data_IF_585965604268
#
_entry.id   IF_585965604268
#
_cell.length_a   1.000
_cell.length_b   1.000
_cell.length_c   1.000
_cell.angle_alpha   90.00
_cell.angle_beta   90.00
_cell.angle_gamma   90.00
#
_symmetry.space_group_name_H-M   'P 1'
#
loop_
_entity.id
_entity.type
_entity.pdbx_description
1 polymer ?
#
# COMPACT_ATOMS: atom_id res chain seq x y z
N UNK A 1 -18.85 -30.79 -27.36
CA UNK A 1 -18.77 -31.11 -25.69
C UNK A 1 -18.07 -29.44 -25.63
N UNK A 2 -18.81 -28.60 -25.03
CA UNK A 2 -17.98 -27.31 -24.49
C UNK A 2 -16.83 -27.35 -23.85
N UNK A 3 -15.94 -26.59 -24.00
CA UNK A 3 -14.50 -26.75 -23.09
C UNK A 3 -14.85 -25.77 -22.25
N UNK A 4 -15.24 -26.71 -20.66
CA UNK A 4 -15.17 -25.83 -19.33
C UNK A 4 -14.12 -25.22 -19.49
N UNK A 5 -14.26 -23.71 -19.08
CA UNK A 5 -13.50 -22.56 -19.03
C UNK A 5 -12.72 -22.80 -17.80
N UNK A 6 -11.38 -23.03 -17.46
CA UNK A 6 -10.75 -23.35 -16.55
C UNK A 6 -10.35 -22.19 -15.64
N UNK A 7 -10.74 -21.02 -15.84
CA UNK A 7 -10.56 -19.88 -15.23
C UNK A 7 -11.74 -19.29 -15.06
N UNK A 8 -13.30 -20.41 -15.49
CA UNK A 8 -14.56 -19.28 -14.64
C UNK A 8 -14.92 -20.16 -13.29
N UNK A 9 -15.01 -18.51 -13.07
CA UNK A 9 -15.41 -18.44 -10.93
C UNK A 9 -16.02 -19.76 -10.72
N UNK A 10 -15.36 -20.36 -9.50
CA UNK A 10 -16.22 -21.42 -9.00
C UNK A 10 -17.38 -20.92 -8.37
N UNK A 11 -18.26 -20.83 -8.52
CA UNK A 11 -19.26 -20.35 -7.78
C UNK A 11 -19.85 -21.35 -6.79
N UNK A 12 -19.84 -22.90 -7.41
CA UNK A 12 -20.35 -23.59 -6.44
C UNK A 12 -19.36 -23.69 -5.52
N UNK A 13 -18.07 -23.36 -5.33
CA UNK A 13 -17.30 -23.86 -4.59
C UNK A 13 -17.06 -22.73 -3.93
N UNK A 14 -17.70 -21.42 -4.06
CA UNK A 14 -18.02 -20.09 -3.21
C UNK A 14 -19.14 -20.00 -2.17
N UNK A 15 -19.88 -20.89 -2.88
CA UNK A 15 -20.89 -20.98 -2.26
C UNK A 15 -20.83 -21.56 -1.15
N UNK A 16 -20.56 -23.01 -1.05
CA UNK A 16 -20.21 -23.90 -0.20
C UNK A 16 -19.01 -23.25 0.48
N UNK A 17 -18.44 -23.06 0.37
CA UNK A 17 -17.37 -21.70 1.63
C UNK A 17 -17.64 -20.71 2.21
N UNK A 18 -19.06 -20.18 2.17
CA UNK A 18 -19.85 -19.24 2.79
C UNK A 18 -19.73 -19.58 4.48
N UNK A 19 -19.93 -20.64 5.34
CA UNK A 19 -19.86 -20.47 6.44
C UNK A 19 -18.15 -20.07 6.84
N UNK A 20 -16.92 -20.73 6.25
CA UNK A 20 -15.79 -20.61 6.31
C UNK A 20 -15.72 -18.76 6.15
N UNK A 21 -15.47 -18.09 5.06
CA UNK A 21 -15.81 -16.63 4.36
C UNK A 21 -16.51 -15.69 5.78
N UNK A 22 -17.50 -16.20 6.41
CA UNK A 22 -18.19 -15.78 7.46
C UNK A 22 -17.27 -15.72 8.68
N UNK A 23 -16.53 -16.96 8.91
CA UNK A 23 -16.04 -17.25 10.17
C UNK A 23 -14.46 -16.24 9.83
N UNK A 24 -13.96 -16.70 9.31
CA UNK A 24 -12.45 -16.08 8.93
C UNK A 24 -12.91 -14.52 8.60
N UNK A 25 -13.42 -13.91 8.08
CA UNK A 25 -13.90 -12.35 8.31
C UNK A 25 -14.41 -11.64 9.90
N UNK A 26 -14.76 -12.37 10.15
CA UNK A 26 -15.22 -12.01 11.41
C UNK A 26 -13.95 -12.34 12.81
N UNK A 27 -12.60 -13.53 12.70
CA UNK A 27 -12.27 -13.68 13.16
C UNK A 27 -10.85 -12.44 12.63
N UNK A 28 -10.58 -12.44 11.34
CA UNK A 28 -9.55 -11.25 10.44
C UNK A 28 -9.96 -9.82 11.37
N UNK A 29 -11.38 -9.84 11.32
CA UNK A 29 -11.44 -8.32 11.25
C UNK A 29 -11.16 -8.02 13.00
N UNK A 30 -11.62 -9.30 14.29
CA UNK A 30 -11.43 -8.80 15.13
C UNK A 30 -9.91 -8.50 15.87
N UNK A 31 -9.28 -9.65 14.91
CA UNK A 31 -7.72 -9.40 15.56
C UNK A 31 -7.04 -8.69 15.10
N UNK A 32 -7.10 -7.70 13.77
CA UNK A 32 -7.54 -6.32 13.44
C UNK A 32 -7.29 -5.32 14.38
N UNK A 33 -8.95 -5.28 14.52
CA UNK A 33 -9.55 -4.21 15.27
C UNK A 33 -8.98 -4.30 16.78
N UNK A 34 -8.78 -5.50 17.48
CA UNK A 34 -8.12 -5.69 18.98
C UNK A 34 -6.81 -5.10 19.16
N UNK A 35 -5.70 -5.86 18.06
CA UNK A 35 -4.50 -5.09 18.09
C UNK A 35 -4.28 -3.66 17.92
N UNK A 36 -5.41 -2.79 16.99
CA UNK A 36 -5.16 -1.63 16.72
C UNK A 36 -5.46 -0.88 17.84
N UNK A 37 -6.78 -1.31 19.01
CA UNK A 37 -6.71 -0.44 20.39
C UNK A 37 -5.99 -1.13 21.38
N UNK A 38 -5.54 -2.44 21.17
CA UNK A 38 -4.67 -2.28 22.35
C UNK A 38 -3.10 -1.95 22.07
N UNK A 39 -2.32 -2.42 20.71
CA UNK A 39 -1.49 -1.49 21.20
C UNK A 39 -1.18 0.05 20.50
N UNK A 40 -2.58 0.98 20.41
CA UNK A 40 -2.74 2.67 20.69
C UNK A 40 -2.22 2.79 21.84
N UNK A 41 -2.50 2.11 23.13
CA UNK A 41 -2.82 2.74 23.99
C UNK A 41 -1.72 1.78 25.37
N UNK A 42 -1.03 0.69 24.66
CA UNK A 42 -0.34 -0.29 25.62
C UNK A 42 0.56 -0.71 24.60
N UNK A 43 2.45 -0.47 24.83
CA UNK A 43 3.31 -1.54 24.09
C UNK A 43 3.17 -2.81 24.08
N UNK A 44 4.15 -3.54 23.19
CA UNK A 44 4.16 -4.71 23.53
C UNK A 44 5.36 -5.04 24.93
N UNK A 45 5.26 -6.19 25.29
CA UNK A 45 5.89 -6.38 26.68
C UNK A 45 6.85 -7.81 26.27
N UNK A 46 6.21 -8.63 25.07
CA UNK A 46 6.69 -9.70 24.51
C UNK A 46 8.25 -9.93 23.80
N UNK A 47 8.57 -8.72 24.21
CA UNK A 47 10.42 -8.58 23.65
C UNK A 47 11.40 -7.52 24.29
N UNK A 48 12.53 -8.13 24.22
CA UNK A 48 14.08 -7.80 25.08
C UNK A 48 14.41 -5.95 24.29
N UNK A 49 14.28 -5.90 23.06
CA UNK A 49 14.12 -4.69 22.12
C UNK A 49 13.12 -3.45 22.15
N UNK A 50 13.71 -2.54 21.50
CA UNK A 50 12.83 -1.39 21.41
C UNK A 50 11.57 -1.74 21.06
N UNK A 51 10.27 -1.17 22.08
CA UNK A 51 8.90 -1.89 21.42
C UNK A 51 8.46 -0.44 22.18
N UNK A 52 7.30 -0.38 21.34
CA UNK A 52 6.33 0.95 21.64
C UNK A 52 4.77 0.80 20.94
N UNK A 53 3.51 1.65 21.79
CA UNK A 53 2.52 1.86 21.07
C UNK A 53 2.52 2.79 19.38
N UNK A 54 1.46 2.03 18.45
CA UNK A 54 1.38 2.52 17.65
C UNK A 54 1.66 4.24 17.50
N UNK A 55 1.39 4.98 18.24
CA UNK A 55 1.78 6.56 17.99
C UNK A 55 2.55 6.99 19.02
N UNK A 56 3.17 5.83 19.82
CA UNK A 56 4.74 6.21 20.77
C UNK A 56 5.74 6.23 19.67
N UNK A 57 5.46 5.31 18.82
CA UNK A 57 6.59 4.87 17.84
C UNK A 57 6.75 5.73 16.49
N UNK A 58 5.77 6.42 16.02
CA UNK A 58 5.87 7.42 15.37
C UNK A 58 6.19 9.20 16.15
N UNK A 59 6.20 8.93 17.73
CA UNK A 59 6.34 10.39 17.83
C UNK A 59 7.65 10.25 18.25
N UNK A 60 8.41 9.23 18.54
CA UNK A 60 9.92 9.05 18.78
C UNK A 60 10.62 8.96 16.99
N UNK A 61 10.06 8.93 15.59
CA UNK A 61 10.42 9.08 14.59
C UNK A 61 9.76 9.69 13.91
N UNK A 62 9.99 11.29 14.26
CA UNK A 62 9.61 12.65 13.50
C UNK A 62 9.97 12.41 12.24
N UNK A 63 9.13 12.30 11.01
CA UNK A 63 9.40 12.75 9.63
C UNK A 63 8.27 13.46 9.04
N UNK A 64 9.03 14.03 7.93
CA UNK A 64 7.86 15.05 6.85
C UNK A 64 6.71 14.30 6.95
N UNK A 65 6.23 13.26 7.18
CA UNK A 65 4.87 12.41 6.99
C UNK A 65 4.47 12.02 8.05
N UNK A 66 4.98 12.33 9.09
CA UNK A 66 4.06 12.65 10.60
C UNK A 66 3.06 12.81 10.74
N UNK A 67 1.95 11.79 10.40
CA UNK A 67 0.53 12.38 10.44
C UNK A 67 0.01 12.78 11.76
N UNK A 68 -0.92 13.86 11.69
CA UNK A 68 -1.66 13.80 13.02
C UNK A 68 -2.46 12.68 13.33
N UNK A 69 -1.96 12.33 15.08
CA UNK A 69 -2.75 11.18 15.35
C UNK A 69 -4.07 11.29 15.38
N UNK A 70 -5.08 12.41 15.41
CA UNK A 70 -6.28 12.49 15.52
C UNK A 70 -7.35 12.33 14.54
N UNK A 71 -6.23 13.08 13.35
CA UNK A 71 -7.37 12.44 11.99
C UNK A 71 -6.29 11.12 11.18
N UNK A 72 -5.42 9.83 11.70
CA UNK A 72 -5.44 8.51 11.98
C UNK A 72 -6.45 7.75 12.64
N UNK A 73 -6.73 8.29 14.22
CA UNK A 73 -7.89 8.02 14.75
C UNK A 73 -9.54 8.10 13.71
N UNK A 74 -9.64 9.16 13.74
CA UNK A 74 -11.03 9.50 12.68
C UNK A 74 -11.00 8.42 11.80
N UNK A 75 -9.73 8.46 11.03
CA UNK A 75 -9.90 7.42 9.93
C UNK A 75 -9.75 5.87 10.02
N UNK A 76 -9.39 5.56 11.29
CA UNK A 76 -9.74 4.28 11.69
C UNK A 76 -10.87 3.95 12.02
N UNK A 77 -11.17 4.78 12.99
CA UNK A 77 -13.22 4.99 13.69
C UNK A 77 -13.77 4.60 12.19
N UNK A 78 -13.78 5.22 11.09
CA UNK A 78 -14.67 5.56 10.12
C UNK A 78 -14.47 4.03 9.32
N UNK A 79 -12.97 3.62 9.31
CA UNK A 79 -12.42 2.37 8.52
C UNK A 79 -12.97 1.46 9.13
N UNK A 80 -13.02 0.82 11.01
CA UNK A 80 -14.07 0.13 11.37
C UNK A 80 -15.29 0.14 11.20
N UNK A 81 -16.20 0.99 11.50
CA UNK A 81 -17.13 1.27 11.45
C UNK A 81 -17.85 0.57 9.91
N UNK A 82 -17.14 1.14 8.49
CA UNK A 82 -17.38 0.66 7.37
C UNK A 82 -17.03 -0.93 7.02
N UNK A 83 -16.34 -1.46 8.02
CA UNK A 83 -16.01 -2.95 7.85
C UNK A 83 -17.05 -3.72 8.75
N UNK A 84 -17.36 -3.16 9.72
CA UNK A 84 -19.18 -3.90 10.18
C UNK A 84 -20.18 -3.76 9.24
N UNK A 85 -20.32 -2.62 8.39
CA UNK A 85 -21.34 -2.59 7.29
C UNK A 85 -21.33 -4.32 6.29
N UNK A 86 -19.61 -3.81 5.59
CA UNK A 86 -19.50 -5.37 5.09
C UNK A 86 -19.79 -6.24 5.58
N UNK A 87 -19.32 -6.59 6.77
CA UNK A 87 -19.18 -7.70 7.70
C UNK A 87 -21.42 -8.19 7.71
N UNK A 88 -21.87 -7.54 7.84
CA UNK A 88 -23.32 -7.10 8.30
C UNK A 88 -23.66 -7.68 6.55
N UNK A 89 -23.49 -7.50 5.49
CA UNK A 89 -23.83 -7.93 4.31
C UNK A 89 -23.74 -9.77 4.16
N UNK A 90 -22.83 -10.16 4.86
CA UNK A 90 -22.69 -11.70 4.62
C UNK A 90 -23.47 -11.99 5.24
N UNK A 91 -23.94 -12.04 6.19
CA UNK A 91 -25.17 -12.34 7.70
C UNK A 91 -26.63 -11.79 7.00
N UNK A 92 -26.49 -11.31 5.53
CA UNK A 92 -28.20 -11.37 5.11
C UNK A 92 -28.84 -12.32 4.43
N UNK A 93 -30.12 -12.73 5.12
CA UNK A 93 -30.83 -13.87 4.42
C UNK A 93 -30.96 -13.50 2.83
N UNK A 94 -30.62 -12.61 1.67
CA UNK A 94 -30.96 -12.78 0.49
C UNK A 94 -29.30 -13.46 -0.19
N UNK A 95 -29.69 -14.78 -0.48
CA UNK A 95 -28.63 -15.57 -1.23
C UNK A 95 -27.35 -14.86 -1.89
N UNK A 96 -27.82 -13.98 -3.16
CA UNK A 96 -27.57 -13.12 -3.75
C UNK A 96 -26.52 -12.35 -3.48
N UNK A 97 -27.04 -11.60 -2.51
CA UNK A 97 -26.19 -10.25 -1.80
C UNK A 97 -24.75 -11.15 -1.04
N UNK A 98 -25.45 -12.39 -0.21
CA UNK A 98 -24.28 -12.95 0.10
C UNK A 98 -23.18 -13.82 -0.47
N UNK A 99 -23.60 -14.02 -1.57
CA UNK A 99 -22.79 -14.84 -2.90
C UNK A 99 -21.58 -13.69 -3.38
N UNK A 100 -22.42 -12.42 -3.53
CA UNK A 100 -21.41 -11.25 -3.79
C UNK A 100 -20.48 -10.63 -3.19
N UNK A 101 -21.12 -10.22 -1.72
CA UNK A 101 -20.31 -10.07 -0.89
C UNK A 101 -19.30 -11.39 -0.41
N UNK A 102 -19.48 -12.69 -0.21
CA UNK A 102 -18.12 -13.20 -0.50
C UNK A 102 -17.29 -13.41 -1.67
N UNK A 103 -17.49 -13.43 -2.83
CA UNK A 103 -16.70 -12.89 -3.84
C UNK A 103 -15.44 -12.08 -3.64
N UNK A 104 -16.14 -11.23 -2.95
CA UNK A 104 -14.58 -9.97 -2.15
C UNK A 104 -14.06 -9.81 -0.73
N UNK A 105 -15.12 -11.23 -0.19
CA UNK A 105 -14.59 -11.47 1.37
C UNK A 105 -12.99 -12.37 1.64
N UNK A 106 -12.16 -12.62 0.32
CA UNK A 106 -11.04 -12.93 0.39
C UNK A 106 -9.96 -11.72 0.65
N UNK A 107 -10.38 -10.58 -0.51
CA UNK A 107 -9.54 -9.53 0.13
C UNK A 107 -10.06 -8.88 0.86
N UNK A 108 -11.45 -8.48 1.84
CA UNK A 108 -11.17 -8.10 3.14
C UNK A 108 -10.67 -8.96 4.08
N UNK A 109 -10.08 -10.34 4.58
CA UNK A 109 -9.63 -10.94 4.93
C UNK A 109 -8.41 -10.81 5.02
N UNK A 110 -7.73 -10.50 3.63
CA UNK A 110 -6.05 -10.65 3.46
C UNK A 110 -5.98 -9.20 3.87
N UNK A 111 -6.79 -8.01 3.88
CA UNK A 111 -6.17 -6.73 3.96
C UNK A 111 -6.10 -6.57 5.63
N UNK A 112 -7.41 -7.24 6.83
CA UNK A 112 -7.54 -7.16 7.78
C UNK A 112 -5.90 -8.18 8.63
N UNK A 113 -5.38 -9.06 7.35
CA UNK A 113 -4.37 -9.59 7.94
C UNK A 113 -2.95 -9.05 8.12
N UNK A 114 -2.60 -8.41 6.82
CA UNK A 114 -1.61 -7.41 6.32
C UNK A 114 -1.91 -6.46 7.58
N UNK A 115 -2.85 -5.66 7.74
CA UNK A 115 -2.75 -4.53 8.83
C UNK A 115 -2.18 -5.15 10.12
N UNK A 116 -3.19 -6.25 10.19
CA UNK A 116 -2.81 -7.06 11.95
C UNK A 116 -0.81 -6.82 11.83
N UNK A 117 -0.54 -7.90 10.83
CA UNK A 117 0.58 -7.98 10.17
C UNK A 117 1.61 -6.72 10.94
N UNK A 118 1.45 -5.41 9.95
CA UNK A 118 1.55 -4.16 10.33
C UNK A 118 1.55 -3.91 11.29
N UNK A 119 0.64 -3.84 12.14
CA UNK A 119 0.54 -3.27 13.85
C UNK A 119 1.89 -4.26 14.27
N UNK A 120 1.61 -5.49 14.44
CA UNK A 120 1.91 -6.24 15.38
C UNK A 120 4.16 -6.32 14.93
N UNK A 121 4.47 -5.74 13.59
CA UNK A 121 5.85 -5.46 13.29
C UNK A 121 6.16 -4.34 13.35
N UNK A 122 5.13 -2.86 13.47
CA UNK A 122 5.27 -1.95 13.87
C UNK A 122 5.81 -1.33 15.58
N UNK A 123 5.05 -1.72 16.32
CA UNK A 123 4.60 -1.81 17.46
C UNK A 123 6.09 -2.62 18.21
N UNK A 124 6.98 -3.39 17.28
CA UNK A 124 8.16 -3.90 18.22
C UNK A 124 9.46 -3.52 17.05
N UNK A 125 8.94 -2.44 16.51
CA UNK A 125 10.07 -1.50 15.52
C UNK A 125 10.67 -2.36 14.91
N UNK A 126 10.41 -3.11 14.23
CA UNK A 126 10.56 -4.37 12.75
C UNK A 126 10.19 -3.45 11.18
N UNK A 127 10.63 -2.02 11.32
CA UNK A 127 10.70 -1.43 10.18
C UNK A 127 10.52 -1.90 8.85
N UNK A 128 11.72 -2.75 8.71
CA UNK A 128 11.97 -3.26 7.42
C UNK A 128 10.68 -4.50 7.02
N UNK A 129 10.39 -5.26 8.10
CA UNK A 129 9.10 -6.15 7.53
C UNK A 129 7.83 -5.36 7.75
N UNK A 130 7.56 -4.37 8.36
CA UNK A 130 6.64 -3.68 8.40
C UNK A 130 6.24 -2.86 7.25
N UNK A 131 7.34 -2.24 6.63
CA UNK A 131 7.40 -1.77 5.13
C UNK A 131 7.19 -3.27 4.01
N UNK A 132 7.52 -4.37 4.21
CA UNK A 132 7.43 -5.60 3.15
C UNK A 132 6.18 -5.86 3.15
N UNK A 133 5.60 -5.30 4.70
CA UNK A 133 3.65 -5.58 4.42
C UNK A 133 2.93 -4.40 4.02
N UNK A 134 3.32 -3.71 3.54
CA UNK A 134 2.68 -2.04 3.01
C UNK A 134 2.99 -2.25 1.34
N UNK A 135 4.04 -2.88 1.18
CA UNK A 135 3.91 -2.88 -0.30
C UNK A 135 2.66 -3.77 -1.10
N UNK A 136 2.34 -5.20 -0.79
CA UNK A 136 1.33 -5.47 -1.50
C UNK A 136 -0.18 -4.90 -0.77
N UNK A 137 -0.18 -4.19 0.12
CA UNK A 137 -1.09 -4.27 0.45
C UNK A 137 -2.11 -2.32 0.01
N UNK A 138 -0.73 -1.02 -0.35
CA UNK A 138 -1.36 -0.30 -0.94
C UNK A 138 -0.67 0.31 -2.38
N UNK A 139 1.35 0.39 -2.00
CA UNK A 139 2.05 0.92 -3.08
C UNK A 139 1.78 -0.29 -4.20
N UNK A 140 1.29 -1.47 -4.43
CA UNK A 140 1.59 -2.27 -5.79
C UNK A 140 0.00 -1.86 -6.60
N UNK A 141 -1.12 -2.15 -5.30
CA UNK A 141 -2.49 -1.86 -5.83
C UNK A 141 -3.02 -0.12 -6.52
N UNK A 142 -2.20 0.82 -6.00
CA UNK A 142 -1.97 2.24 -6.18
C UNK A 142 -1.39 2.27 -7.67
N UNK A 143 -0.31 1.77 -7.91
CA UNK A 143 0.56 1.91 -9.14
C UNK A 143 -0.81 1.19 -10.34
N UNK A 144 -0.64 0.02 -9.84
CA UNK A 144 -2.03 -0.81 -10.84
C UNK A 144 -2.97 -0.12 -11.20
N UNK A 145 -3.62 0.19 -10.24
CA UNK A 145 -4.88 1.46 -10.19
C UNK A 145 -4.90 2.61 -11.38
N UNK A 146 -3.51 3.01 -11.03
CA UNK A 146 -2.79 4.25 -12.29
C UNK A 146 -2.92 3.49 -13.61
N UNK A 147 -2.42 2.13 -13.80
CA UNK A 147 -2.46 2.08 -15.06
C UNK A 147 -3.42 1.35 -15.45
N UNK A 148 -4.07 0.81 -15.00
CA UNK A 148 -5.33 0.62 -15.18
C UNK A 148 -6.29 2.17 -15.51
N UNK A 149 -6.22 3.22 -15.38
CA UNK A 149 -7.01 4.27 -15.72
C UNK A 149 -6.36 4.61 -16.94
N UNK A 150 -5.39 4.66 -17.72
CA UNK A 150 -4.34 4.35 -18.73
C UNK A 150 -5.20 3.28 -19.77
N UNK A 151 -4.82 2.17 -19.57
CA UNK A 151 -5.19 1.02 -20.15
C UNK A 151 -6.67 1.20 -20.66
N UNK A 152 -7.50 1.55 -19.57
CA UNK A 152 -8.96 1.30 -19.63
C UNK A 152 -8.98 2.49 -20.38
N UNK A 153 -8.98 3.57 -20.39
CA UNK A 153 -8.94 4.98 -21.23
C UNK A 153 -8.63 4.48 -22.81
N UNK A 154 -7.45 3.96 -23.07
CA UNK A 154 -7.10 3.19 -24.68
C UNK A 154 -8.27 2.52 -25.10
N UNK A 155 -8.25 1.88 -24.46
CA UNK A 155 -9.24 0.80 -24.28
C UNK A 155 -10.99 1.30 -25.22
N UNK A 156 -11.27 2.22 -24.60
CA UNK A 156 -12.71 2.92 -24.59
C UNK A 156 -12.48 4.22 -25.60
N UNK A 157 -11.33 4.77 -26.32
CA UNK A 157 -11.29 5.27 -26.99
C UNK A 157 -11.11 4.41 -28.90
N UNK A 158 -10.79 3.76 -28.43
CA UNK A 158 -11.05 2.53 -29.93
C UNK A 158 -10.05 2.52 -31.05
N UNK A 159 -9.43 3.83 -31.21
CA UNK A 159 -8.84 3.96 -32.30
C UNK A 159 -7.76 3.45 -32.59
N UNK A 160 -7.43 3.33 -34.33
CA UNK A 160 -6.16 2.66 -34.78
C UNK A 160 -5.21 3.60 -35.70
N UNK A 161 -5.68 4.65 -35.82
CA UNK A 161 -5.00 5.51 -36.56
C UNK A 161 -3.94 6.13 -36.01
N UNK A 162 -3.79 6.96 -36.67
CA UNK A 162 -2.40 7.79 -36.07
C UNK A 162 -2.54 8.90 -35.50
N UNK A 163 -3.48 9.68 -34.86
CA UNK A 163 -4.15 10.53 -33.87
C UNK A 163 -3.84 9.50 -32.47
N UNK A 164 -4.66 8.64 -32.51
CA UNK A 164 -4.26 7.60 -31.22
C UNK A 164 -2.71 7.64 -31.07
N UNK A 165 -2.20 7.15 -31.52
CA UNK A 165 -0.59 6.95 -31.75
C UNK A 165 0.14 7.99 -31.19
N UNK A 166 0.01 9.30 -31.23
CA UNK A 166 -0.01 10.87 -31.22
C UNK A 166 -0.14 10.78 -29.56
N UNK A 167 -0.95 10.53 -29.07
CA UNK A 167 -2.39 10.76 -28.12
C UNK A 167 -1.29 9.71 -27.38
N UNK A 168 -0.92 8.64 -27.20
CA UNK A 168 -0.55 7.29 -26.38
C UNK A 168 1.16 7.66 -26.46
N UNK A 169 1.39 7.99 -27.28
CA UNK A 169 2.98 9.12 -27.00
C UNK A 169 3.31 10.17 -26.16
N UNK A 170 1.93 11.03 -26.06
CA UNK A 170 2.12 11.79 -25.22
C UNK A 170 2.01 11.49 -23.33
N UNK A 171 0.77 10.31 -23.63
CA UNK A 171 -0.14 10.23 -22.14
C UNK A 171 1.01 9.28 -21.04
N UNK A 172 1.88 8.25 -22.49
CA UNK A 172 3.08 7.23 -21.77
C UNK A 172 3.88 8.10 -20.79
N UNK A 173 4.18 9.77 -20.79
CA UNK A 173 4.69 9.94 -19.91
C UNK A 173 4.38 11.08 -18.97
N UNK A 174 3.08 10.51 -18.74
CA UNK A 174 2.17 10.66 -17.24
C UNK A 174 2.71 9.99 -16.26
N UNK A 175 3.11 8.80 -16.87
CA UNK A 175 4.02 7.51 -16.36
C UNK A 175 5.25 8.24 -14.84
N UNK A 176 5.77 9.51 -15.57
CA UNK A 176 6.78 10.00 -14.74
C UNK A 176 6.26 10.75 -14.26
N UNK A 177 5.55 11.60 -14.24
CA UNK A 177 5.12 12.72 -13.41
C UNK A 177 4.12 12.45 -12.12
N UNK A 178 3.56 11.18 -12.49
CA UNK A 178 2.85 10.07 -11.46
C UNK A 178 4.22 10.21 -10.37
N UNK A 179 5.54 9.10 -10.80
CA UNK A 179 5.78 8.64 -10.01
C UNK A 179 7.18 9.56 -9.51
N UNK A 180 7.11 10.68 -10.26
CA UNK A 180 8.38 11.74 -9.93
C UNK A 180 7.46 12.36 -8.34
N UNK A 181 6.23 12.55 -8.77
CA UNK A 181 5.06 13.46 -7.27
C UNK A 181 5.07 12.55 -6.50
N UNK A 182 5.18 11.19 -6.63
CA UNK A 182 5.41 10.05 -5.41
C UNK A 182 6.79 9.87 -4.66
N UNK A 183 7.94 10.21 -5.73
CA UNK A 183 9.14 10.26 -5.16
C UNK A 183 9.95 11.51 -4.40
N UNK A 184 9.06 12.47 -5.22
CA UNK A 184 9.57 14.19 -4.48
C UNK A 184 8.67 14.56 -3.39
N UNK A 185 7.14 14.43 -3.52
CA UNK A 185 6.18 14.95 -2.50
C UNK A 185 6.51 14.29 -1.26
N UNK A 186 6.17 12.49 -1.36
CA UNK A 186 6.33 11.77 -0.85
C UNK A 186 7.79 10.70 -0.44
N UNK A 187 8.37 10.49 -0.90
CA UNK A 187 9.54 9.84 -0.85
C UNK A 187 9.19 8.59 -0.80
N UNK A 188 8.63 8.29 -1.84
CA UNK A 188 7.79 6.78 -1.30
C UNK A 188 8.33 6.26 -2.90
N UNK A 189 9.33 5.37 -2.37
CA UNK A 189 10.72 4.38 -3.45
C UNK A 189 9.79 3.04 -3.73
N UNK A 190 8.59 2.71 -3.01
CA UNK A 190 7.49 2.10 -3.35
C UNK A 190 6.53 1.66 -4.42
N UNK A 191 6.42 3.18 -4.51
CA UNK A 191 6.21 3.39 -5.50
C UNK A 191 6.64 3.90 -7.48
N UNK A 192 7.86 4.00 -6.44
CA UNK A 192 8.92 3.88 -7.55
C UNK A 192 9.15 2.82 -8.38
N UNK A 193 9.79 1.68 -7.32
CA UNK A 193 9.67 0.73 -8.00
C UNK A 193 8.49 -0.08 -8.81
N UNK A 194 7.26 -0.12 -8.30
CA UNK A 194 5.95 -0.85 -8.58
C UNK A 194 5.92 -0.07 -10.04
N UNK A 195 5.78 1.35 -10.19
CA UNK A 195 6.18 2.14 -11.57
C UNK A 195 7.16 1.51 -12.37
N UNK A 196 8.09 1.23 -11.76
CA UNK A 196 9.19 0.82 -12.91
C UNK A 196 9.16 -0.51 -13.52
N UNK A 197 8.28 -1.44 -12.95
CA UNK A 197 8.27 -2.48 -13.00
C UNK A 197 7.31 -2.91 -14.06
N UNK A 198 5.92 -2.07 -13.76
CA UNK A 198 5.17 -1.99 -14.41
C UNK A 198 5.34 -1.31 -15.77
N UNK A 199 6.06 -0.16 -16.01
CA UNK A 199 6.78 0.36 -17.30
C UNK A 199 7.47 -0.43 -18.07
N UNK A 200 8.29 -1.15 -17.24
CA UNK A 200 9.17 -2.61 -17.97
C UNK A 200 8.14 -3.16 -18.59
N UNK A 201 7.43 -3.89 -18.08
CA UNK A 201 6.23 -4.70 -18.81
C UNK A 201 5.60 -3.85 -19.87
N UNK A 202 5.09 -2.69 -19.96
CA UNK A 202 4.00 -2.32 -20.87
C UNK A 202 5.45 -1.84 -21.87
N UNK A 203 6.90 -1.83 -21.54
CA UNK A 203 7.58 -1.79 -22.94
C UNK A 203 7.82 -3.26 -23.46
N UNK A 204 8.40 -4.55 -22.90
CA UNK A 204 7.93 -5.34 -22.79
C UNK A 204 6.45 -6.14 -24.02
N UNK A 205 5.44 -5.38 -23.63
CA UNK A 205 4.37 -5.62 -24.41
C UNK A 205 4.43 -4.99 -25.76
N UNK A 206 4.76 -3.45 -25.70
CA UNK A 206 4.48 -2.88 -26.80
C UNK A 206 5.57 -3.49 -28.17
N UNK A 207 6.93 -3.82 -27.47
CA UNK A 207 8.61 -4.11 -28.06
C UNK A 207 7.38 -5.56 -29.17
N UNK A 208 6.95 -6.34 -28.49
CA UNK A 208 6.35 -7.47 -28.92
C UNK A 208 5.10 -7.54 -30.17
N UNK A 209 4.18 -6.21 -29.53
CA UNK A 209 3.50 -6.13 -30.62
C UNK A 209 3.64 -5.01 -31.86
N UNK A 210 4.72 -4.19 -31.61
CA UNK A 210 4.78 -2.88 -32.35
C UNK A 210 6.36 -2.94 -32.72
N UNK A 211 7.02 -3.78 -33.18
CA UNK A 211 8.80 -3.44 -33.02
C UNK A 211 9.31 -1.32 -33.44
N UNK A 212 8.63 -1.24 -34.74
CA UNK A 212 8.84 0.27 -35.30
C UNK A 212 7.83 0.68 -34.85
N UNK A 213 7.50 1.34 -33.58
CA UNK A 213 7.26 2.08 -32.76
C UNK A 213 7.74 3.14 -31.32
N UNK A 214 7.43 4.22 -31.14
CA UNK A 214 8.05 4.67 -30.10
C UNK A 214 7.98 4.72 -29.11
N UNK A 215 6.90 4.36 -28.49
CA UNK A 215 6.29 3.55 -27.41
C UNK A 215 6.76 2.63 -27.02
N UNK A 216 7.49 1.56 -26.89
CA UNK A 216 8.70 0.95 -26.02
C UNK A 216 9.61 1.61 -26.10
N UNK A 217 10.11 2.70 -26.66
CA UNK A 217 11.75 3.57 -26.13
C UNK A 217 11.32 4.32 -25.37
N UNK A 218 10.24 5.17 -25.52
CA UNK A 218 9.62 5.65 -24.19
C UNK A 218 9.38 5.09 -22.97
N UNK A 219 8.74 3.73 -23.78
CA UNK A 219 8.32 3.11 -22.11
C UNK A 219 9.81 2.45 -20.90
N UNK A 220 10.73 2.25 -21.67
CA UNK A 220 12.18 1.81 -20.88
C UNK A 220 12.93 2.88 -20.73
N UNK A 221 12.71 4.25 -20.86
CA UNK A 221 13.39 5.03 -21.01
C UNK A 221 12.79 5.84 -19.96
N UNK A 222 11.19 6.04 -19.89
CA UNK A 222 10.31 6.21 -18.13
C UNK A 222 10.70 5.09 -17.48
N UNK A 223 11.12 4.21 -17.24
CA UNK A 223 11.72 2.74 -16.71
C UNK A 223 12.56 3.04 -16.23
N UNK A 224 13.59 3.35 -16.96
CA UNK A 224 14.96 3.97 -16.34
C UNK A 224 15.01 4.68 -15.44
N UNK A 225 14.39 5.92 -16.23
CA UNK A 225 14.77 7.01 -15.00
C UNK A 225 13.78 6.82 -14.05
N UNK A 226 12.70 6.39 -13.84
CA UNK A 226 11.97 6.04 -12.91
C UNK A 226 12.93 5.22 -11.97
N UNK A 227 13.23 3.91 -12.42
CA UNK A 227 14.23 3.52 -11.50
C UNK A 227 15.02 3.65 -10.87
N UNK A 228 15.94 4.46 -11.56
CA UNK A 228 17.51 5.62 -11.18
C UNK A 228 17.29 6.32 -10.15
N UNK A 229 15.85 7.19 -10.49
CA UNK A 229 15.49 8.27 -9.01
C UNK A 229 14.78 7.85 -8.19
N UNK A 230 14.08 6.53 -8.42
CA UNK A 230 13.65 5.55 -6.71
C UNK A 230 15.38 4.89 -6.08
N UNK A 231 16.19 4.88 -6.74
CA UNK A 231 17.23 4.14 -6.45
C UNK A 231 18.06 4.91 -5.37
N UNK A 232 18.19 6.72 -5.98
CA UNK A 232 18.23 8.18 -5.55
C UNK A 232 17.50 8.16 -3.89
N UNK A 233 16.88 8.04 -4.13
CA UNK A 233 15.72 8.35 -2.80
C UNK A 233 15.89 6.96 -1.87
N UNK A 234 16.18 5.89 -1.80
CA UNK A 234 16.07 4.41 -1.54
C UNK A 234 17.35 4.36 -0.64
N UNK A 235 18.71 5.03 -0.95
CA UNK A 235 19.77 4.93 -0.25
C UNK A 235 19.72 6.26 0.63
N UNK A 236 20.15 5.77 2.21
CA UNK A 236 19.97 6.88 3.24
C UNK A 236 21.57 7.52 2.84
N UNK A 237 21.30 8.67 2.68
CA UNK A 237 22.62 9.46 2.81
C UNK A 237 22.74 10.68 1.23
N UNK A 238 21.59 10.39 0.68
CA UNK A 238 21.27 11.37 -0.47
C UNK A 238 20.21 12.52 -0.15
N UNK A 239 19.87 12.13 0.24
CA UNK A 239 18.66 12.88 1.14
C UNK A 239 19.30 13.21 2.74
N UNK A 240 20.24 12.33 2.96
CA UNK A 240 19.97 12.88 4.66
C UNK A 240 21.17 13.30 4.99
N UNK A 241 20.59 14.71 4.85
CA UNK A 241 21.52 15.76 5.81
C UNK A 241 20.48 16.27 6.97
N UNK A 242 20.36 16.07 7.78
CA UNK A 242 20.01 16.70 9.10
C UNK A 242 19.61 18.35 8.69
N UNK A 243 18.20 18.64 8.57
CA UNK A 243 18.15 20.16 9.06
C UNK A 243 18.16 20.11 10.58
N UNK A 244 19.41 20.72 10.55
CA UNK A 244 19.90 20.90 12.14
C UNK A 244 19.93 22.47 12.13
N UNK A 245 18.41 23.10 11.93
CA UNK A 245 18.02 23.57 12.84
C UNK A 245 17.00 24.04 13.79
N UNK A 246 17.13 22.51 14.23
CA UNK A 246 16.67 22.26 15.39
C UNK A 246 16.68 21.75 16.82
N UNK A 247 18.15 21.46 16.64
CA UNK A 247 19.42 21.33 17.65
C UNK A 247 19.58 22.44 18.79
N UNK A 248 18.79 23.55 18.81
CA UNK A 248 19.17 24.73 19.28
C UNK A 248 17.89 25.14 20.53
N UNK A 249 17.24 24.48 20.85
CA UNK A 249 15.86 24.44 21.86
C UNK A 249 15.08 23.40 22.31
N UNK A 250 15.60 22.88 23.15
CA UNK A 250 15.37 21.82 24.32
C UNK A 250 16.41 20.93 25.19
N UNK A 251 17.40 20.79 25.18
CA UNK A 251 18.75 20.32 26.44
C UNK A 251 18.26 21.28 27.61
N UNK A 252 17.14 20.85 27.97
CA UNK A 252 17.09 21.36 29.88
C UNK A 252 16.29 20.19 30.21
N UNK A 253 16.09 19.00 29.70
CA UNK A 253 15.60 17.98 30.56
C UNK A 253 16.25 16.99 30.81
N UNK A 254 17.42 17.27 30.17
CA UNK A 254 18.19 16.25 31.03
C UNK A 254 18.98 16.43 32.32
N UNK A 255 18.48 16.48 33.47
CA UNK A 255 18.96 16.77 34.45
C UNK A 255 19.75 15.13 35.17
N UNK A 256 21.03 15.32 35.12
CA UNK A 256 21.79 14.53 35.59
C UNK A 256 21.48 13.84 37.04
N UNK A 257 21.08 12.86 37.46
CA UNK A 257 21.04 12.28 38.82
C UNK A 257 22.06 12.34 39.82
N UNK A 258 22.42 13.14 40.43
CA UNK A 258 23.55 13.53 41.24
C UNK A 258 23.36 12.44 42.43
N UNK A 259 24.14 11.59 42.45
CA UNK A 259 24.58 10.13 43.18
C UNK A 259 25.45 10.87 44.64
N UNK A 260 25.07 10.44 45.62
CA UNK A 260 25.49 11.08 46.44
C UNK A 260 27.16 11.04 46.98
N UNK A 261 27.80 12.25 47.62
CA UNK A 261 29.48 12.26 47.97
C UNK A 261 28.61 12.74 49.59
N UNK A 262 28.74 12.05 51.01
CA UNK A 262 29.56 12.74 52.04
C UNK A 262 28.52 12.41 53.51
#
# INVERSE_FOLDING_TARGET
MAFSNPFSRDVEGTSRNIPAYRAFTIISWLLSFVAAIVYSVSPPHDVHWASGTIFGVSNAHITSFTISHVFVTIYWVVLFCGQICFVAQLFRTDQAAVTAAASVGSYFILFNLLQFGWIMLWTRSLFLWSELVHLPAAAMPLTWSFFLVLWNGAVMVGCHGLPCRVLANIAIWGIVAFAGFFLVVFKDYHVGFATAFLTAGLGVGQFFTKIIALQWIFAFTIMAIVFLFTLAVAVPGIYGTDTGLEAGGGDRERAPLLQESN
#
